data_IF_878964602159
#
_entry.id   IF_878964602159
#
_cell.length_a   1.000
_cell.length_b   1.000
_cell.length_c   1.000
_cell.angle_alpha   90.00
_cell.angle_beta   90.00
_cell.angle_gamma   90.00
#
_symmetry.space_group_name_H-M   'P 1'
#
loop_
_entity.id
_entity.type
_entity.pdbx_description
1 polymer ?
#
# COMPACT_ATOMS: atom_id res chain seq x y z
N UNK A 1 -14.96 -16.63 -4.55
CA UNK A 1 -16.01 -16.02 -5.37
C UNK A 1 -14.99 -15.13 -6.72
N UNK A 2 -16.25 -14.60 -7.78
CA UNK A 2 -15.11 -13.46 -8.70
C UNK A 2 -15.45 -11.99 -8.74
N UNK A 3 -14.97 -11.27 -8.58
CA UNK A 3 -14.56 -10.30 -8.92
C UNK A 3 -14.99 -9.65 -9.93
N UNK A 4 -15.73 -8.42 -9.99
CA UNK A 4 -16.32 -7.85 -11.45
C UNK A 4 -15.39 -6.12 -11.30
N UNK A 5 -15.43 -5.76 -12.93
CA UNK A 5 -15.00 -4.86 -13.05
C UNK A 5 -15.04 -3.59 -12.35
N UNK A 6 -15.97 -3.24 -11.41
CA UNK A 6 -16.40 -2.05 -10.65
C UNK A 6 -15.77 -2.45 -9.21
N UNK A 7 -15.16 -4.06 -9.00
CA UNK A 7 -14.69 -3.97 -7.63
C UNK A 7 -12.70 -3.89 -8.08
N UNK A 8 -13.01 -4.03 -9.05
CA UNK A 8 -11.35 -3.47 -9.70
C UNK A 8 -10.95 -2.36 -10.04
N UNK A 9 -11.94 -1.47 -10.25
CA UNK A 9 -12.06 -0.03 -10.55
C UNK A 9 -12.07 0.55 -8.98
N UNK A 10 -12.82 -0.24 -7.72
CA UNK A 10 -12.51 0.19 -6.58
C UNK A 10 -11.05 -0.01 -5.46
N UNK A 11 -10.65 -0.72 -6.12
CA UNK A 11 -9.63 -1.35 -5.18
C UNK A 11 -8.92 -0.33 -6.30
N UNK A 12 -8.21 -0.16 -7.08
CA UNK A 12 -7.45 0.72 -8.06
C UNK A 12 -7.21 2.00 -7.29
N UNK A 13 -8.77 2.72 -7.20
CA UNK A 13 -8.71 3.81 -6.39
C UNK A 13 -8.65 3.95 -5.11
N UNK A 14 -8.88 2.95 -4.53
CA UNK A 14 -7.96 2.86 -3.08
C UNK A 14 -6.32 2.72 -2.85
N UNK A 15 -6.36 1.82 -3.95
CA UNK A 15 -4.58 2.17 -4.42
C UNK A 15 -4.08 3.25 -4.57
N UNK A 16 -4.52 3.92 -5.22
CA UNK A 16 -4.05 5.29 -6.15
C UNK A 16 -3.61 5.00 -7.08
N UNK A 17 -4.40 3.99 -7.98
CA UNK A 17 -3.75 3.54 -9.18
C UNK A 17 -4.41 4.07 -10.58
N UNK A 18 -4.31 4.47 -11.23
CA UNK A 18 -4.74 5.11 -12.97
C UNK A 18 -4.47 3.43 -13.56
N UNK A 19 -6.24 3.32 -13.87
CA UNK A 19 -6.07 1.99 -15.16
C UNK A 19 -6.64 2.53 -16.28
N UNK A 20 -6.08 2.40 -17.53
CA UNK A 20 -6.72 1.96 -18.57
C UNK A 20 -7.78 1.70 -19.16
N UNK A 21 -8.84 1.73 -19.83
CA UNK A 21 -10.11 0.71 -19.92
C UNK A 21 -9.78 -0.62 -21.09
N UNK A 22 -8.72 -0.52 -21.64
CA UNK A 22 -7.87 -1.24 -22.47
C UNK A 22 -7.91 -2.69 -21.82
N UNK A 23 -7.26 -2.25 -20.26
CA UNK A 23 -6.23 -3.44 -19.23
C UNK A 23 -7.46 -4.06 -18.57
N UNK A 24 -8.57 -2.94 -18.20
CA UNK A 24 -9.50 -3.53 -17.18
C UNK A 24 -9.84 -4.83 -17.45
N UNK A 25 -10.05 -5.86 -18.57
CA UNK A 25 -10.69 -6.95 -19.11
C UNK A 25 -9.59 -8.35 -18.55
N UNK A 26 -8.38 -7.84 -18.68
CA UNK A 26 -7.04 -8.91 -18.48
C UNK A 26 -6.53 -8.67 -16.77
N UNK A 27 -6.18 -7.37 -16.21
CA UNK A 27 -5.85 -7.33 -15.00
C UNK A 27 -7.57 -8.05 -14.20
N UNK A 28 -8.66 -8.01 -14.45
CA UNK A 28 -10.00 -8.50 -13.64
C UNK A 28 -9.95 -10.23 -13.52
N UNK A 29 -8.93 -10.61 -14.89
CA UNK A 29 -9.08 -12.30 -15.36
C UNK A 29 -7.74 -12.47 -14.52
N UNK A 30 -6.50 -11.76 -14.18
CA UNK A 30 -5.35 -12.41 -13.57
C UNK A 30 -5.65 -11.83 -12.30
N UNK A 31 -6.47 -10.97 -11.67
CA UNK A 31 -6.87 -11.02 -10.06
C UNK A 31 -8.12 -12.48 -9.88
N UNK A 32 -8.66 -12.13 -10.65
CA UNK A 32 -9.39 -13.94 -10.35
C UNK A 32 -8.37 -14.79 -10.12
N UNK A 33 -7.70 -14.89 -11.34
CA UNK A 33 -6.95 -16.32 -11.15
C UNK A 33 -6.33 -16.16 -9.47
N UNK A 34 -5.56 -15.11 -9.22
CA UNK A 34 -4.64 -15.08 -8.36
C UNK A 34 -5.43 -15.38 -7.07
N UNK A 35 -7.46 -14.98 -6.73
CA UNK A 35 -8.05 -15.30 -5.94
C UNK A 35 -8.34 -16.25 -5.50
N UNK A 36 -8.49 -17.26 -6.88
CA UNK A 36 -8.81 -18.97 -7.24
C UNK A 36 -7.67 -19.58 -6.43
N UNK A 37 -6.32 -19.01 -6.50
CA UNK A 37 -5.59 -19.74 -6.04
C UNK A 37 -5.45 -19.62 -4.18
N UNK A 38 -5.50 -18.65 -3.92
CA UNK A 38 -5.83 -18.21 -2.82
C UNK A 38 -7.21 -18.80 -2.17
N UNK A 39 -7.98 -19.17 -2.66
CA UNK A 39 -9.18 -19.94 -1.91
C UNK A 39 -8.80 -21.35 -1.84
N UNK A 40 -7.93 -22.40 -2.51
CA UNK A 40 -7.23 -23.33 -2.22
C UNK A 40 -7.26 -23.40 -0.78
N UNK A 41 -6.22 -22.06 0.12
CA UNK A 41 -5.94 -22.30 1.68
C UNK A 41 -7.40 -22.37 2.30
N UNK A 42 -8.44 -22.09 1.61
CA UNK A 42 -9.53 -22.06 2.81
C UNK A 42 -9.48 -23.78 2.61
N UNK A 43 -9.15 -24.71 2.19
CA UNK A 43 -9.42 -26.17 2.54
C UNK A 43 -8.52 -26.25 4.02
N UNK A 44 -8.15 -25.67 4.86
CA UNK A 44 -6.96 -26.22 5.62
C UNK A 44 -7.70 -25.63 6.90
N UNK A 45 -8.21 -26.37 8.23
CA UNK A 45 -8.58 -25.64 9.08
C UNK A 45 -7.51 -25.30 9.95
N UNK A 46 -8.08 -23.92 10.49
CA UNK A 46 -7.68 -22.94 11.29
C UNK A 46 -8.12 -22.44 12.33
N UNK A 47 -8.72 -23.17 12.85
CA UNK A 47 -9.59 -22.95 14.46
C UNK A 47 -9.20 -22.94 15.36
N UNK A 48 -8.90 -22.04 16.24
CA UNK A 48 -8.09 -21.96 17.56
C UNK A 48 -6.59 -21.92 17.30
N UNK A 49 -6.20 -21.25 16.07
CA UNK A 49 -4.75 -21.02 15.47
C UNK A 49 -4.63 -19.79 15.23
N UNK A 50 -3.34 -19.12 16.55
CA UNK A 50 -3.36 -17.70 16.44
C UNK A 50 -2.87 -17.62 15.15
N UNK A 51 -2.60 -16.10 14.58
CA UNK A 51 -2.10 -15.40 13.23
C UNK A 51 -0.88 -15.33 13.96
N UNK A 52 0.24 -15.10 12.92
CA UNK A 52 1.57 -15.08 12.65
C UNK A 52 1.68 -13.40 12.32
N UNK A 53 2.09 -12.90 13.07
CA UNK A 53 2.06 -11.61 12.53
C UNK A 53 3.35 -11.31 12.42
N UNK A 54 4.83 -11.93 13.50
CA UNK A 54 6.40 -11.38 13.64
C UNK A 54 6.58 -12.94 13.28
N UNK A 55 7.73 -13.28 12.78
CA UNK A 55 8.27 -14.76 13.06
C UNK A 55 9.51 -14.90 14.42
N UNK A 56 9.46 -14.03 14.81
CA UNK A 56 10.35 -13.45 16.01
C UNK A 56 9.44 -12.73 17.22
N UNK A 57 9.55 -13.31 18.22
CA UNK A 57 9.06 -13.00 19.65
C UNK A 57 9.98 -11.58 20.06
N UNK A 58 9.45 -10.29 19.14
CA UNK A 58 10.44 -9.04 19.36
C UNK A 58 9.37 -8.43 20.59
N UNK A 59 9.82 -8.25 21.67
CA UNK A 59 9.26 -6.74 23.02
C UNK A 59 9.47 -5.57 22.36
N UNK A 60 8.42 -5.05 22.54
CA UNK A 60 8.52 -3.86 22.58
C UNK A 60 9.59 -2.79 22.50
N UNK A 61 10.05 -2.49 21.72
CA UNK A 61 11.28 -1.70 21.57
C UNK A 61 11.63 -0.30 22.04
N UNK A 62 11.69 0.34 22.96
CA UNK A 62 11.74 1.77 23.63
C UNK A 62 12.79 2.82 22.69
N UNK A 63 12.55 4.06 22.25
CA UNK A 63 13.30 4.85 22.12
C UNK A 63 13.48 5.88 23.26
N UNK A 64 14.68 6.17 23.49
CA UNK A 64 15.04 7.30 24.65
C UNK A 64 14.58 8.40 23.92
N UNK A 65 14.32 9.20 25.26
CA UNK A 65 13.38 10.95 24.66
C UNK A 65 14.59 11.77 24.52
N UNK A 66 15.32 11.98 23.05
CA UNK A 66 16.12 12.79 23.11
C UNK A 66 16.02 12.90 21.76
N UNK A 67 16.61 14.43 21.18
CA UNK A 67 16.92 15.14 20.19
C UNK A 67 18.02 14.28 19.69
N UNK A 68 17.77 14.44 18.38
CA UNK A 68 18.69 13.57 17.26
C UNK A 68 18.57 14.24 15.84
N UNK A 69 17.90 15.29 15.87
CA UNK A 69 17.67 15.52 14.59
C UNK A 69 18.49 16.75 13.92
N UNK A 70 19.00 16.97 13.18
CA UNK A 70 19.84 18.15 12.29
C UNK A 70 19.20 18.84 11.00
N UNK A 71 19.60 19.51 10.39
CA UNK A 71 19.41 20.37 9.29
C UNK A 71 19.46 19.65 8.17
N UNK A 72 18.68 19.15 7.26
CA UNK A 72 19.05 18.35 5.88
C UNK A 72 17.96 18.84 4.46
N UNK A 73 18.02 20.06 4.89
CA UNK A 73 16.91 20.73 4.17
C UNK A 73 17.07 20.35 2.53
N UNK A 74 18.72 20.81 2.06
CA UNK A 74 18.83 20.80 0.76
C UNK A 74 19.07 19.23 0.39
N UNK A 75 19.69 18.48 1.57
CA UNK A 75 19.92 17.29 0.93
C UNK A 75 18.66 16.47 0.72
N UNK A 76 17.29 16.67 0.95
CA UNK A 76 15.84 15.83 1.00
C UNK A 76 15.59 17.45 0.00
N UNK A 77 15.20 18.03 -0.42
CA UNK A 77 15.08 18.57 -1.49
C UNK A 77 16.33 18.22 -2.86
N UNK A 78 16.70 18.11 -3.12
CA UNK A 78 17.80 17.61 -4.38
C UNK A 78 17.04 16.56 -5.16
N UNK A 79 15.96 16.14 -4.38
CA UNK A 79 15.39 14.84 -5.05
C UNK A 79 13.86 14.70 -5.18
N UNK A 80 13.59 16.05 -4.86
CA UNK A 80 12.34 16.85 -4.73
C UNK A 80 11.65 17.42 -6.37
N UNK A 81 10.65 16.48 -6.37
CA UNK A 81 9.89 17.04 -8.07
C UNK A 81 9.63 18.39 -7.72
N UNK A 82 9.37 19.39 -6.78
CA UNK A 82 9.13 20.54 -7.34
C UNK A 82 8.84 21.15 -5.42
N UNK A 83 9.93 22.15 -5.58
CA UNK A 83 10.30 22.62 -4.35
C UNK A 83 10.74 24.37 -4.05
N UNK A 84 9.98 25.12 -3.51
CA UNK A 84 9.98 26.76 -3.50
C UNK A 84 9.66 27.37 -2.39
N UNK A 85 10.74 28.11 -2.00
CA UNK A 85 10.93 29.07 -0.73
C UNK A 85 11.03 27.39 0.93
N UNK A 86 11.97 26.51 0.06
CA UNK A 86 11.94 25.50 0.95
C UNK A 86 10.69 24.81 1.45
N UNK A 87 9.87 24.85 0.99
CA UNK A 87 8.62 24.02 0.93
C UNK A 87 8.57 23.05 -0.17
N UNK A 88 7.60 21.85 0.25
CA UNK A 88 7.30 20.93 -0.71
C UNK A 88 6.29 21.30 -1.58
N UNK A 89 5.73 21.59 -3.41
CA UNK A 89 4.94 22.01 -3.83
C UNK A 89 3.95 21.16 -4.07
N UNK A 90 3.09 20.69 -3.65
CA UNK A 90 1.89 19.80 -4.00
C UNK A 90 0.50 20.48 -4.97
N UNK A 91 -0.34 20.01 -5.78
CA UNK A 91 -1.58 20.61 -6.41
C UNK A 91 -2.62 20.79 -5.12
N UNK A 92 -3.03 21.81 -4.85
CA UNK A 92 -4.00 22.30 -3.92
C UNK A 92 -5.32 21.11 -4.79
N UNK A 93 -5.90 20.88 -3.05
CA UNK A 93 -7.27 20.70 -3.39
C UNK A 93 -8.29 21.25 -3.91
N UNK A 94 -8.80 21.55 -4.99
CA UNK A 94 -10.16 22.44 -5.14
C UNK A 94 -11.23 21.62 -5.55
N UNK A 95 -12.57 21.77 -5.01
CA UNK A 95 -13.73 21.35 -5.41
C UNK A 95 -14.20 22.30 -6.19
#
# INVERSE_FOLDING_TARGET
MALERSDVEKIAHLASLGLNEADLPHITCDLNSILGLVDAMQAVDTDGIEPLAHPLEASQRLRADVVTESNHREAYQSIAPAVENGLYLVPKVID
#
